data_IF_940046149501
#
_entry.id   IF_940046149501
#
_cell.length_a   1.000
_cell.length_b   1.000
_cell.length_c   1.000
_cell.angle_alpha   90.00
_cell.angle_beta   90.00
_cell.angle_gamma   90.00
#
_symmetry.space_group_name_H-M   'P 1'
#
loop_
_entity.id
_entity.type
_entity.pdbx_description
1 polymer ?
#
# COMPACT_ATOMS: atom_id res chain seq x y z
N UNK A 1 -32.32 16.10 52.50
CA UNK A 1 -31.11 15.18 52.19
C UNK A 1 -31.40 14.82 51.30
N UNK A 2 -30.07 15.54 50.28
CA UNK A 2 -29.95 15.89 48.81
C UNK A 2 -29.35 14.56 48.61
N UNK A 3 -30.00 13.80 46.84
CA UNK A 3 -29.98 12.71 46.50
C UNK A 3 -28.39 13.00 45.50
N UNK A 4 -27.99 14.25 45.04
CA UNK A 4 -27.47 15.18 44.39
C UNK A 4 -25.56 14.62 44.38
N UNK A 5 -25.05 14.10 46.31
CA UNK A 5 -23.55 12.97 45.58
C UNK A 5 -23.28 12.01 45.11
N UNK A 6 -24.53 10.96 44.75
CA UNK A 6 -24.09 9.86 44.36
C UNK A 6 -23.52 9.95 42.50
N UNK A 7 -24.57 10.75 41.99
CA UNK A 7 -23.97 10.62 40.60
C UNK A 7 -22.59 11.39 40.29
N UNK A 8 -22.07 12.14 41.57
CA UNK A 8 -20.76 12.93 40.92
C UNK A 8 -19.62 11.66 41.33
N UNK A 9 -20.47 10.64 42.36
CA UNK A 9 -19.01 9.71 41.85
C UNK A 9 -18.61 8.75 40.96
N UNK A 10 -19.96 8.80 40.32
CA UNK A 10 -19.78 7.62 38.87
C UNK A 10 -19.19 8.46 37.92
N UNK A 11 -19.34 9.69 37.80
CA UNK A 11 -18.38 10.68 36.90
C UNK A 11 -16.94 10.78 37.38
N UNK A 12 -16.66 10.95 38.65
CA UNK A 12 -15.17 10.69 38.79
C UNK A 12 -14.50 9.35 38.46
N UNK A 13 -15.19 7.97 38.53
CA UNK A 13 -14.53 6.46 38.69
C UNK A 13 -14.15 7.00 37.08
N UNK A 14 -14.88 7.38 36.04
CA UNK A 14 -14.80 6.68 34.86
C UNK A 14 -13.74 7.71 34.34
N UNK A 15 -13.43 8.81 35.06
CA UNK A 15 -12.07 9.64 34.72
C UNK A 15 -10.73 8.86 34.94
N UNK A 16 -10.85 8.36 36.06
CA UNK A 16 -9.77 7.56 36.74
C UNK A 16 -9.14 6.34 35.83
N UNK A 17 -10.38 5.39 35.57
CA UNK A 17 -10.31 4.44 35.08
C UNK A 17 -9.15 5.43 33.37
N UNK A 18 -10.30 5.85 32.84
CA UNK A 18 -9.73 6.49 31.20
C UNK A 18 -8.09 6.70 31.56
N UNK A 19 -7.51 7.50 32.69
CA UNK A 19 -6.24 7.90 32.84
C UNK A 19 -5.29 6.31 33.16
N UNK A 20 -5.80 5.93 33.74
CA UNK A 20 -5.53 4.35 34.09
C UNK A 20 -5.22 3.62 32.76
N UNK A 21 -6.06 3.50 31.65
CA UNK A 21 -6.08 3.05 30.34
C UNK A 21 -5.49 3.75 29.49
N UNK A 22 -4.79 4.99 29.77
CA UNK A 22 -3.85 6.11 28.31
C UNK A 22 -2.76 5.42 28.99
N UNK A 23 -2.35 5.37 30.55
CA UNK A 23 -0.98 5.09 31.22
C UNK A 23 -0.41 3.35 30.69
N UNK A 24 -1.64 2.56 30.56
CA UNK A 24 -1.16 1.28 30.28
C UNK A 24 -1.06 0.86 29.01
N UNK A 25 -2.05 1.43 28.06
CA UNK A 25 -1.54 1.71 26.55
C UNK A 25 -0.08 2.31 26.23
N UNK A 26 0.29 3.11 27.33
CA UNK A 26 1.67 4.07 27.03
C UNK A 26 2.74 2.67 27.49
N UNK A 27 2.28 2.06 28.44
CA UNK A 27 3.42 0.98 28.70
C UNK A 27 3.59 -0.08 28.28
N UNK A 28 2.28 -0.30 26.94
CA UNK A 28 1.98 -1.30 26.11
C UNK A 28 3.04 -0.90 24.55
N UNK A 29 3.16 0.25 24.59
CA UNK A 29 3.62 0.83 23.31
C UNK A 29 5.16 1.26 23.67
N UNK A 30 5.50 1.55 24.87
CA UNK A 30 7.26 1.61 25.31
C UNK A 30 7.96 0.04 25.02
N UNK A 31 7.23 -0.65 25.64
CA UNK A 31 7.46 -1.87 25.75
C UNK A 31 7.79 -2.70 24.45
N UNK A 32 6.80 -2.64 23.18
CA UNK A 32 6.74 -2.43 21.92
C UNK A 32 8.18 -2.05 21.30
N UNK A 33 8.46 -1.06 21.35
CA UNK A 33 9.50 -0.07 21.01
C UNK A 33 10.52 -0.84 21.61
N UNK A 34 10.81 -1.07 22.90
CA UNK A 34 12.20 -1.77 23.00
C UNK A 34 12.20 -3.18 22.96
N UNK A 35 11.03 -3.71 22.43
CA UNK A 35 11.32 -4.82 21.43
C UNK A 35 11.78 -4.69 20.08
N UNK A 36 11.38 -3.96 19.63
CA UNK A 36 11.34 -3.59 18.23
C UNK A 36 12.68 -2.90 18.32
N UNK A 37 13.29 -2.01 18.92
CA UNK A 37 14.84 -2.08 18.91
C UNK A 37 16.20 -3.01 19.46
N UNK A 38 15.56 -3.37 20.33
CA UNK A 38 16.17 -5.09 20.40
C UNK A 38 16.58 -5.21 19.19
N UNK A 39 15.30 -6.07 18.51
CA UNK A 39 15.32 -6.92 17.55
C UNK A 39 16.35 -6.62 16.50
N UNK A 40 16.05 -4.95 15.93
CA UNK A 40 16.75 -3.88 15.32
C UNK A 40 18.39 -4.50 15.79
N UNK A 41 18.77 -4.75 16.83
CA UNK A 41 20.10 -4.62 17.15
C UNK A 41 20.70 -6.01 16.93
N UNK A 42 19.73 -6.90 17.29
CA UNK A 42 19.87 -8.41 17.51
C UNK A 42 20.50 -8.83 15.78
N UNK A 43 19.44 -7.92 14.59
CA UNK A 43 19.99 -8.58 13.14
C UNK A 43 21.01 -8.05 13.31
N UNK A 44 21.05 -6.53 13.25
CA UNK A 44 23.05 -6.42 13.06
C UNK A 44 23.67 -6.58 13.86
N UNK A 45 23.88 -7.43 14.87
CA UNK A 45 24.69 -8.64 15.70
C UNK A 45 24.97 -9.36 14.59
N UNK A 46 23.89 -10.81 14.61
CA UNK A 46 23.59 -11.62 13.34
C UNK A 46 24.30 -11.77 12.57
N UNK A 47 24.05 -9.94 11.34
CA UNK A 47 25.08 -10.15 10.29
C UNK A 47 26.18 -10.16 10.41
N UNK A 48 27.03 -9.37 11.66
CA UNK A 48 28.41 -9.38 11.75
C UNK A 48 28.69 -10.93 12.28
N UNK A 49 27.97 -11.62 12.68
CA UNK A 49 28.27 -12.98 13.40
C UNK A 49 28.48 -13.96 11.99
N UNK A 50 27.31 -13.53 10.52
CA UNK A 50 27.19 -14.57 10.19
C UNK A 50 26.00 -15.24 10.55
N UNK A 51 25.53 -15.44 10.79
CA UNK A 51 24.79 -15.77 11.09
C UNK A 51 23.18 -15.71 10.31
N UNK A 52 22.42 -16.86 10.11
CA UNK A 52 21.40 -17.11 9.57
C UNK A 52 20.14 -16.08 10.28
N UNK A 53 19.60 -15.30 9.31
CA UNK A 53 18.65 -14.12 9.93
C UNK A 53 17.83 -14.88 10.78
N UNK A 54 17.01 -14.06 11.64
CA UNK A 54 16.11 -14.17 12.15
C UNK A 54 14.42 -14.72 11.34
N UNK A 55 13.68 -15.41 12.24
CA UNK A 55 12.55 -15.91 11.50
C UNK A 55 11.73 -15.01 11.84
N UNK A 56 10.80 -14.76 10.67
CA UNK A 56 9.83 -13.46 10.93
C UNK A 56 8.92 -13.74 11.95
N UNK A 57 8.80 -12.72 12.44
CA UNK A 57 8.20 -12.54 13.52
C UNK A 57 6.70 -12.65 13.52
N UNK A 58 6.10 -12.48 12.40
CA UNK A 58 4.71 -12.72 12.06
C UNK A 58 4.14 -14.20 11.91
N UNK A 59 4.94 -15.16 11.55
CA UNK A 59 4.76 -16.45 11.48
C UNK A 59 5.09 -17.11 12.88
N UNK A 60 5.88 -16.23 14.04
CA UNK A 60 5.89 -16.96 15.26
C UNK A 60 4.12 -16.09 16.25
N UNK A 61 4.16 -15.10 15.93
CA UNK A 61 2.67 -14.62 16.92
C UNK A 61 1.36 -15.18 15.37
N UNK A 62 1.72 -15.54 14.36
CA UNK A 62 0.77 -16.51 13.81
C UNK A 62 0.17 -18.11 14.46
N UNK A 63 1.13 -18.57 14.69
CA UNK A 63 1.12 -19.87 15.53
C UNK A 63 0.92 -19.47 16.83
N UNK A 64 1.25 -18.76 17.57
CA UNK A 64 0.93 -18.10 19.08
C UNK A 64 -0.99 -18.12 19.30
N UNK A 65 -1.12 -16.95 17.82
CA UNK A 65 -2.82 -16.85 18.09
C UNK A 65 -3.44 -18.13 17.75
N UNK A 66 -3.06 -18.98 16.72
CA UNK A 66 -3.70 -19.87 16.17
C UNK A 66 -3.56 -21.16 17.23
N UNK A 67 -2.79 -20.90 18.50
CA UNK A 67 -2.73 -21.84 19.37
C UNK A 67 -3.99 -20.79 20.73
N UNK A 68 -3.88 -20.17 20.73
CA UNK A 68 -4.87 -19.10 21.72
C UNK A 68 -6.21 -19.15 21.16
N UNK A 69 -6.32 -19.61 19.85
CA UNK A 69 -8.13 -19.47 19.01
C UNK A 69 -8.33 -20.97 19.39
N UNK A 70 -6.90 -22.01 19.58
CA UNK A 70 -7.33 -23.31 19.65
C UNK A 70 -7.47 -23.79 20.83
N UNK A 71 -7.16 -23.16 21.90
CA UNK A 71 -7.70 -23.07 23.41
C UNK A 71 -9.05 -22.90 23.70
N UNK A 72 -9.91 -23.51 23.05
CA UNK A 72 -11.46 -22.98 23.31
C UNK A 72 -11.64 -22.84 25.05
N UNK A 73 -12.51 -22.02 24.87
CA UNK A 73 -13.39 -21.16 26.12
C UNK A 73 -13.58 -22.77 26.92
N UNK A 74 -13.16 -22.70 27.80
CA UNK A 74 -13.77 -24.24 28.78
C UNK A 74 -15.36 -24.36 28.82
N UNK A 75 -15.78 -24.63 28.06
CA UNK A 75 -17.19 -25.02 28.58
C UNK A 75 -17.67 -25.37 29.68
N UNK A 76 -17.91 -24.13 30.49
CA UNK A 76 -18.58 -24.45 31.82
C UNK A 76 -20.01 -24.68 31.85
N UNK A 77 -19.95 -26.61 31.64
CA UNK A 77 -20.96 -27.47 32.12
C UNK A 77 -21.00 -27.53 33.52
N UNK A 78 -21.74 -26.35 34.09
CA UNK A 78 -22.43 -25.98 34.86
C UNK A 78 -23.25 -27.44 35.43
N UNK A 79 -23.27 -28.38 35.75
CA UNK A 79 -23.63 -29.73 36.84
C UNK A 79 -23.50 -29.41 38.06
N UNK A 80 -24.63 -29.18 38.98
CA UNK A 80 -24.82 -29.60 40.26
C UNK A 80 -23.30 -29.60 41.07
N UNK A 81 -23.39 -28.64 42.17
CA UNK A 81 -23.19 -28.78 43.37
C UNK A 81 -23.17 -27.89 44.32
N UNK A 82 -24.47 -27.72 45.13
CA UNK A 82 -24.60 -27.09 46.10
C UNK A 82 -23.55 -27.36 47.18
N UNK A 83 -22.73 -27.31 47.45
CA UNK A 83 -21.58 -27.07 48.83
C UNK A 83 -21.29 -25.83 49.76
N UNK A 84 -22.05 -25.97 50.61
CA UNK A 84 -21.54 -24.22 51.59
C UNK A 84 -20.46 -24.14 51.75
N UNK A 85 -19.58 -23.54 51.36
CA UNK A 85 -18.28 -23.04 51.29
C UNK A 85 -18.56 -21.43 52.58
N UNK A 86 -18.26 -21.64 53.52
CA UNK A 86 -17.90 -20.30 54.40
C UNK A 86 -17.16 -19.33 53.50
N UNK A 87 -17.03 -18.28 53.72
CA UNK A 87 -16.29 -17.20 53.09
C UNK A 87 -15.10 -16.84 54.49
N UNK A 88 -13.76 -16.53 54.21
CA UNK A 88 -13.09 -16.52 55.15
C UNK A 88 -13.35 -14.64 55.75
N UNK A 89 -12.89 -14.56 56.35
CA UNK A 89 -13.01 -13.06 57.34
C UNK A 89 -12.01 -12.32 56.89
N UNK A 90 -12.26 -11.23 56.62
CA UNK A 90 -11.47 -9.74 55.52
C UNK A 90 -10.46 -9.24 56.76
N UNK A 91 -10.29 -10.00 57.96
CA UNK A 91 -9.04 -9.61 58.96
C UNK A 91 -7.78 -10.09 58.79
N UNK A 92 -7.74 -10.88 58.16
CA UNK A 92 -6.59 -12.09 57.56
C UNK A 92 -5.55 -11.43 56.62
N UNK A 93 -5.86 -10.17 56.04
CA UNK A 93 -4.96 -9.58 54.67
C UNK A 93 -4.54 -7.99 55.15
N UNK A 94 -4.38 -7.97 56.45
CA UNK A 94 -3.78 -6.58 57.01
C UNK A 94 -2.41 -7.19 57.76
N UNK A 95 -2.06 -8.54 57.56
CA UNK A 95 -0.97 -8.98 57.57
C UNK A 95 0.51 -8.45 57.10
N UNK A 96 0.76 -7.67 57.53
CA UNK A 96 2.40 -7.17 57.44
C UNK A 96 3.49 -7.28 56.19
N UNK A 97 3.01 -6.66 54.96
CA UNK A 97 4.23 -6.72 54.02
C UNK A 97 5.53 -6.55 54.26
N UNK A 98 6.72 -7.16 54.15
CA UNK A 98 8.04 -7.00 54.61
C UNK A 98 8.30 -6.07 53.40
N UNK A 99 9.11 -4.51 53.68
CA UNK A 99 9.44 -3.40 52.82
C UNK A 99 10.91 -4.10 51.92
N UNK A 100 11.19 -3.65 50.43
CA UNK A 100 11.55 -4.20 50.01
C UNK A 100 13.22 -3.53 50.19
N UNK A 101 13.95 -4.44 50.30
CA UNK A 101 15.17 -3.13 50.50
C UNK A 101 16.15 -3.14 49.32
N UNK A 102 16.11 -2.04 49.26
CA UNK A 102 16.22 -1.23 48.15
C UNK A 102 17.88 -1.09 47.38
N UNK A 103 19.15 -2.01 48.51
CA UNK A 103 20.56 -1.69 48.43
C UNK A 103 20.95 -2.93 47.20
N UNK A 104 20.25 -3.78 46.93
CA UNK A 104 20.85 -4.67 45.70
C UNK A 104 20.82 -4.34 44.39
N UNK A 105 20.20 -3.33 44.03
CA UNK A 105 20.16 -2.99 42.77
C UNK A 105 21.03 -2.43 41.83
N UNK A 106 22.75 -2.04 42.66
CA UNK A 106 23.80 -1.36 41.95
C UNK A 106 24.80 -2.79 41.99
N UNK A 107 24.44 -3.45 40.58
CA UNK A 107 25.32 -4.33 40.12
C UNK A 107 26.06 -3.47 38.85
N UNK A 108 27.86 -3.87 39.36
CA UNK A 108 28.99 -3.07 38.97
C UNK A 108 28.90 -4.34 37.84
N UNK A 109 29.29 -3.75 36.49
CA UNK A 109 29.29 -4.64 34.84
C UNK A 109 30.72 -5.19 35.43
N UNK A 110 30.36 -6.71 35.10
CA UNK A 110 31.84 -7.33 34.71
C UNK A 110 32.54 -6.91 33.76
N UNK A 111 33.83 -6.30 33.79
CA UNK A 111 34.76 -7.53 33.68
C UNK A 111 35.05 -8.30 32.22
N UNK A 112 35.00 -7.44 30.93
CA UNK A 112 35.51 -7.81 29.54
C UNK A 112 36.78 -8.95 29.81
N UNK A 113 36.06 -10.09 29.28
CA UNK A 113 37.70 -11.05 29.17
C UNK A 113 37.60 -11.82 27.74
N UNK A 114 38.14 -11.89 26.76
CA UNK A 114 38.46 -11.97 25.93
C UNK A 114 38.16 -14.01 25.53
N UNK A 115 37.61 -14.45 25.22
CA UNK A 115 37.18 -15.93 24.47
C UNK A 115 36.92 -16.04 23.08
N UNK A 116 38.04 -16.13 22.52
CA UNK A 116 38.43 -17.21 21.41
C UNK A 116 37.64 -18.15 21.06
N UNK A 117 36.83 -18.21 20.20
CA UNK A 117 36.02 -19.13 19.77
C UNK A 117 36.29 -19.36 18.42
N UNK A 118 36.79 -21.03 18.64
CA UNK A 118 37.72 -21.93 17.32
C UNK A 118 36.52 -22.36 16.34
N UNK A 119 36.35 -22.46 15.33
CA UNK A 119 35.47 -23.15 14.34
C UNK A 119 35.61 -24.99 14.47
N UNK A 120 34.31 -25.48 14.55
CA UNK A 120 34.47 -27.10 14.26
C UNK A 120 33.92 -27.12 12.23
N UNK A 121 34.71 -28.06 12.09
CA UNK A 121 34.79 -28.88 10.51
C UNK A 121 33.22 -28.74 10.03
N UNK A 122 33.48 -28.89 8.73
CA UNK A 122 32.28 -29.48 7.70
C UNK A 122 31.71 -30.59 8.06
N UNK A 123 30.30 -30.72 7.60
CA UNK A 123 29.77 -31.62 7.29
C UNK A 123 29.17 -31.97 6.10
N UNK A 124 29.16 -33.28 5.48
CA UNK A 124 29.05 -33.16 3.99
C UNK A 124 27.43 -33.54 3.34
N UNK A 125 27.90 -32.98 2.15
CA UNK A 125 26.51 -33.06 1.32
C UNK A 125 26.00 -34.14 0.91
N UNK A 126 24.28 -34.06 1.48
CA UNK A 126 23.71 -35.33 0.91
C UNK A 126 22.99 -35.02 -0.26
N UNK A 127 23.41 -35.58 -1.17
CA UNK A 127 22.86 -35.45 -2.49
C UNK A 127 21.21 -36.85 -2.56
N UNK A 128 19.85 -36.23 -2.43
CA UNK A 128 18.56 -37.02 -2.86
C UNK A 128 18.04 -36.39 -3.78
N UNK A 129 18.44 -37.73 -4.51
CA UNK A 129 17.38 -37.57 -5.73
C UNK A 129 16.22 -38.39 -5.86
N UNK A 130 15.17 -37.66 -6.60
CA UNK A 130 13.88 -38.96 -6.37
C UNK A 130 13.54 -38.02 -7.98
N UNK A 131 13.13 -39.50 -8.76
CA UNK A 131 12.31 -39.22 -10.53
C UNK A 131 11.06 -39.68 -9.77
N UNK A 132 9.93 -38.94 -9.76
CA UNK A 132 8.52 -39.14 -9.69
C UNK A 132 7.98 -39.32 -11.10
N UNK A 133 8.25 -40.00 -11.95
CA UNK A 133 7.26 -40.54 -13.03
C UNK A 133 5.44 -40.24 -12.28
N UNK A 134 5.05 -39.73 -13.52
CA UNK A 134 3.45 -39.68 -13.61
C UNK A 134 2.79 -40.03 -14.77
N UNK A 135 2.37 -40.81 -14.77
CA UNK A 135 1.43 -41.49 -16.03
C UNK A 135 0.16 -40.42 -16.46
N UNK A 136 0.26 -41.13 -17.74
CA UNK A 136 -1.25 -40.09 -18.46
C UNK A 136 -2.30 -40.88 -18.35
N UNK A 137 -3.33 -40.77 -18.24
CA UNK A 137 -4.46 -40.76 -18.56
C UNK A 137 -5.16 -40.81 -19.86
N UNK A 138 -5.09 -41.52 -20.89
CA UNK A 138 -5.68 -40.87 -22.18
C UNK A 138 -7.26 -41.38 -22.71
N UNK A 139 -7.90 -40.83 -22.04
CA UNK A 139 -9.22 -40.82 -22.01
C UNK A 139 -10.21 -40.70 -23.65
N UNK A 140 -10.45 -41.30 -24.60
CA UNK A 140 -11.13 -41.75 -26.01
C UNK A 140 -12.20 -41.69 -25.45
N UNK A 141 -13.14 -40.13 -25.44
CA UNK A 141 -14.60 -40.05 -25.54
C UNK A 141 -14.93 -40.59 -27.26
N UNK A 142 -15.24 -41.50 -27.40
CA UNK A 142 -16.05 -41.53 -29.21
C UNK A 142 -17.75 -41.16 -28.87
N UNK A 143 -17.61 -40.26 -30.06
CA UNK A 143 -18.73 -39.53 -29.98
C UNK A 143 -19.65 -39.64 -31.60
N UNK A 144 -20.43 -40.48 -31.98
CA UNK A 144 -21.32 -40.94 -32.92
C UNK A 144 -21.62 -40.03 -33.69
N UNK A 145 -20.95 -40.16 -34.39
CA UNK A 145 -21.71 -39.26 -36.50
C UNK A 145 -23.07 -39.95 -36.77
N UNK A 146 -24.23 -39.10 -37.19
CA UNK A 146 -24.97 -39.68 -37.95
C UNK A 146 -24.66 -38.98 -39.46
N UNK A 147 -25.01 -39.87 -40.73
CA UNK A 147 -25.23 -39.34 -41.86
C UNK A 147 -26.23 -38.25 -42.17
N UNK A 148 -25.48 -36.77 -42.28
CA UNK A 148 -25.63 -35.41 -42.65
C UNK A 148 -25.73 -35.60 -44.13
N UNK A 149 -27.32 -35.46 -45.06
CA UNK A 149 -27.57 -35.46 -46.42
C UNK A 149 -26.86 -34.14 -47.10
N UNK A 150 -25.63 -34.54 -48.05
CA UNK A 150 -25.17 -33.24 -48.81
C UNK A 150 -26.05 -32.19 -49.24
N UNK A 151 -26.01 -30.77 -48.48
CA UNK A 151 -26.81 -29.81 -48.57
C UNK A 151 -25.29 -28.79 -48.98
N UNK A 152 -25.79 -28.22 -50.23
CA UNK A 152 -24.39 -27.50 -51.14
C UNK A 152 -24.10 -26.72 -50.27
N UNK A 153 -23.37 -26.48 -49.65
CA UNK A 153 -22.47 -25.19 -48.72
C UNK A 153 -22.21 -24.18 -49.58
N UNK A 154 -22.94 -23.12 -49.59
CA UNK A 154 -22.45 -21.83 -50.35
C UNK A 154 -21.14 -21.47 -49.72
N UNK A 155 -20.29 -21.59 -50.34
CA UNK A 155 -18.76 -20.87 -49.93
C UNK A 155 -19.46 -19.04 -49.11
N UNK A 156 -18.62 -19.45 -48.12
CA UNK A 156 -19.50 -18.33 -46.64
C UNK A 156 -18.56 -17.00 -47.81
N UNK A 157 -19.26 -15.74 -48.00
CA UNK A 157 -18.43 -14.75 -48.84
C UNK A 157 -17.67 -14.10 -47.87
N UNK A 158 -16.00 -14.79 -48.51
CA UNK A 158 -14.96 -14.14 -48.00
C UNK A 158 -15.15 -12.24 -47.67
N UNK A 159 -15.63 -12.25 -46.26
CA UNK A 159 -15.23 -10.45 -45.64
C UNK A 159 -13.62 -10.52 -46.01
N UNK A 160 -13.85 -9.41 -47.00
CA UNK A 160 -13.29 -8.50 -47.07
C UNK A 160 -12.28 -7.65 -45.60
N UNK A 161 -11.57 -8.19 -45.36
CA UNK A 161 -10.67 -7.87 -44.01
C UNK A 161 -11.08 -6.50 -43.96
N UNK A 162 -11.72 -5.82 -42.36
CA UNK A 162 -12.20 -4.61 -42.19
C UNK A 162 -10.32 -3.93 -41.77
N UNK A 163 -10.37 -3.32 -42.74
CA UNK A 163 -8.91 -2.26 -43.19
C UNK A 163 -9.15 -1.10 -41.32
N UNK A 164 -9.35 -1.64 -40.08
CA UNK A 164 -9.32 -0.16 -39.70
C UNK A 164 -7.92 0.81 -39.87
N UNK A 165 -9.08 1.84 -40.19
CA UNK A 165 -8.05 3.50 -40.50
C UNK A 165 -7.72 3.80 -39.16
N UNK A 166 -6.50 3.93 -38.66
CA UNK A 166 -6.24 4.64 -37.61
C UNK A 166 -6.60 5.89 -37.61
N UNK A 167 -7.38 6.28 -36.37
CA UNK A 167 -7.63 7.87 -36.40
C UNK A 167 -8.97 7.94 -36.39
N UNK A 168 -10.10 7.14 -37.62
CA UNK A 168 -11.46 7.34 -37.35
C UNK A 168 -12.09 7.02 -36.29
N UNK A 169 -13.13 7.86 -35.92
CA UNK A 169 -14.33 7.60 -34.48
C UNK A 169 -15.31 7.12 -35.46
N UNK A 170 -15.72 6.00 -36.03
CA UNK A 170 -16.19 5.11 -36.56
C UNK A 170 -16.10 3.60 -36.04
N UNK A 171 -16.74 3.10 -35.05
CA UNK A 171 -16.79 2.41 -34.44
C UNK A 171 -17.26 1.24 -35.36
N UNK A 172 -16.92 0.09 -35.82
CA UNK A 172 -17.08 -1.01 -36.72
C UNK A 172 -18.76 -1.11 -36.47
N UNK A 173 -20.00 -1.77 -37.12
CA UNK A 173 -20.80 -2.02 -36.47
C UNK A 173 -21.33 -3.58 -35.90
N UNK A 174 -19.87 -4.19 -36.14
CA UNK A 174 -20.34 -5.66 -35.73
C UNK A 174 -19.60 -5.33 -34.05
N UNK A 175 -18.82 -4.05 -33.42
CA UNK A 175 -17.97 -3.56 -32.70
C UNK A 175 -19.44 -3.61 -31.25
N UNK A 176 -18.93 -4.32 -29.76
CA UNK A 176 -19.48 -4.28 -29.29
C UNK A 176 -18.83 -3.44 -27.61
N UNK A 177 -19.21 -2.68 -27.19
CA UNK A 177 -18.94 -1.53 -26.22
C UNK A 177 -18.28 -2.19 -24.58
N UNK A 178 -17.39 -2.79 -24.87
CA UNK A 178 -17.05 -3.93 -23.20
C UNK A 178 -17.07 -3.48 -21.89
N UNK A 179 -16.29 -2.00 -22.28
CA UNK A 179 -16.01 -1.34 -20.97
C UNK A 179 -15.65 0.65 -21.36
N UNK A 180 -16.04 1.62 -20.61
CA UNK A 180 -15.74 2.68 -20.67
C UNK A 180 -14.92 3.29 -19.27
N UNK A 181 -13.88 3.68 -19.71
CA UNK A 181 -13.38 4.55 -18.37
C UNK A 181 -13.19 5.99 -18.55
N UNK A 182 -13.43 6.41 -17.78
CA UNK A 182 -13.14 8.38 -17.51
C UNK A 182 -12.64 8.62 -16.12
N UNK A 183 -11.97 9.47 -16.21
CA UNK A 183 -11.12 9.76 -15.04
C UNK A 183 -11.96 11.12 -14.65
N UNK A 184 -12.73 11.13 -13.58
CA UNK A 184 -12.76 12.30 -12.57
C UNK A 184 -11.90 13.27 -12.69
N UNK A 185 -12.37 14.71 -13.48
CA UNK A 185 -10.86 15.74 -13.29
C UNK A 185 -10.89 16.59 -11.86
N UNK A 186 -12.27 16.37 -11.02
CA UNK A 186 -12.30 17.03 -9.68
C UNK A 186 -11.34 16.06 -8.33
N UNK A 187 -11.59 15.24 -8.39
CA UNK A 187 -10.97 13.82 -7.76
C UNK A 187 -10.31 12.99 -8.26
N UNK A 188 -9.42 13.05 -9.63
CA UNK A 188 -9.09 12.24 -10.18
C UNK A 188 -9.25 10.26 -10.23
N UNK A 189 -10.26 10.29 -9.63
CA UNK A 189 -10.82 8.97 -9.73
C UNK A 189 -11.22 8.53 -11.03
N UNK A 190 -10.92 6.93 -11.18
CA UNK A 190 -11.37 6.52 -12.43
C UNK A 190 -13.31 5.99 -12.13
N UNK A 191 -13.51 6.31 -13.35
CA UNK A 191 -14.63 5.69 -13.12
C UNK A 191 -15.08 4.46 -14.41
N UNK A 192 -15.31 3.13 -13.97
CA UNK A 192 -15.73 2.32 -14.88
C UNK A 192 -17.04 2.06 -14.73
N UNK A 193 -17.41 2.23 -16.26
CA UNK A 193 -18.68 1.65 -16.95
C UNK A 193 -18.61 0.53 -17.50
N UNK A 194 -19.29 -0.33 -17.12
CA UNK A 194 -19.69 -1.94 -17.94
C UNK A 194 -20.78 -2.14 -17.88
N UNK A 195 -21.45 -2.72 -19.24
CA UNK A 195 -23.01 -2.17 -19.64
C UNK A 195 -23.95 -1.24 -19.05
N UNK A 196 -24.48 -1.06 -18.18
CA UNK A 196 -25.58 -0.44 -17.76
C UNK A 196 -24.28 -0.34 -15.94
N UNK A 197 -23.75 -0.60 -15.57
CA UNK A 197 -23.53 -0.02 -14.52
C UNK A 197 -21.91 0.31 -13.94
N UNK A 198 -21.86 1.11 -12.92
CA UNK A 198 -21.05 2.53 -13.02
C UNK A 198 -20.31 2.37 -11.86
N UNK A 199 -18.86 2.27 -11.98
CA UNK A 199 -17.71 1.99 -10.23
C UNK A 199 -16.99 3.00 -10.23
N UNK A 200 -16.92 3.66 -9.22
CA UNK A 200 -16.01 4.28 -8.88
C UNK A 200 -14.90 3.37 -8.14
N UNK A 201 -14.93 2.38 -7.36
CA UNK A 201 -14.01 1.82 -6.57
C UNK A 201 -14.43 0.23 -6.63
N UNK A 202 -13.03 -0.73 -6.68
CA UNK A 202 -12.51 -2.04 -7.04
C UNK A 202 -13.69 -2.80 -5.96
N UNK A 203 -13.69 -1.90 -4.28
CA UNK A 203 -14.80 -3.33 -3.68
C UNK A 203 -15.93 -3.31 -3.55
N UNK A 204 -16.72 -1.96 -4.49
CA UNK A 204 -17.72 -1.70 -4.96
C UNK A 204 -18.25 -3.02 -5.49
N UNK A 205 -17.20 -4.17 -6.43
CA UNK A 205 -17.35 -5.03 -7.13
C UNK A 205 -17.89 -6.57 -6.08
N UNK A 206 -19.00 -6.46 -5.39
CA UNK A 206 -19.54 -7.29 -4.71
C UNK A 206 -19.96 -8.65 -5.45
N UNK A 207 -20.07 -8.50 -6.75
CA UNK A 207 -20.76 -9.57 -7.94
C UNK A 207 -19.16 -9.98 -8.42
N UNK A 208 -18.76 -11.55 -7.99
CA UNK A 208 -17.90 -12.50 -8.32
C UNK A 208 -17.61 -12.71 -9.76
N UNK A 209 -18.35 -12.54 -10.42
CA UNK A 209 -18.78 -12.66 -11.88
C UNK A 209 -18.15 -11.58 -12.65
N UNK A 210 -18.62 -10.73 -11.94
CA UNK A 210 -18.01 -8.88 -12.72
C UNK A 210 -16.82 -9.46 -12.83
N UNK A 211 -16.36 -9.28 -11.65
CA UNK A 211 -14.59 -9.11 -11.15
C UNK A 211 -14.08 -10.04 -11.89
N UNK A 212 -14.49 -11.12 -12.31
CA UNK A 212 -14.02 -11.72 -12.98
C UNK A 212 -13.67 -11.19 -15.01
N UNK A 213 -14.62 -10.94 -15.03
CA UNK A 213 -14.99 -10.22 -16.55
C UNK A 213 -14.00 -9.11 -16.70
N UNK A 214 -14.09 -8.49 -15.34
CA UNK A 214 -12.96 -7.10 -15.65
C UNK A 214 -11.56 -7.25 -15.51
N UNK A 215 -11.11 -8.18 -14.75
CA UNK A 215 -9.61 -8.76 -14.92
C UNK A 215 -9.40 -9.38 -16.12
N UNK A 216 -10.27 -9.89 -17.16
CA UNK A 216 -10.03 -10.23 -18.35
C UNK A 216 -9.90 -9.38 -19.12
N UNK A 217 -10.87 -8.38 -19.66
CA UNK A 217 -10.57 -7.41 -19.88
C UNK A 217 -9.52 -6.57 -20.05
N UNK A 218 -8.97 -6.16 -18.90
CA UNK A 218 -7.81 -5.34 -18.27
C UNK A 218 -6.46 -6.66 -18.81
N UNK A 219 -6.50 -7.61 -18.80
CA UNK A 219 -5.60 -8.49 -19.36
C UNK A 219 -4.81 -8.10 -20.66
N UNK A 220 -6.40 -8.45 -21.24
CA UNK A 220 -6.40 -8.36 -22.77
C UNK A 220 -6.36 -7.31 -23.29
N UNK A 221 -6.41 -6.25 -22.80
CA UNK A 221 -5.88 -4.63 -23.32
C UNK A 221 -4.53 -4.61 -22.80
N UNK A 222 -4.23 -4.97 -21.27
CA UNK A 222 -2.72 -4.88 -21.36
C UNK A 222 -1.69 -5.64 -22.20
N UNK A 223 -2.02 -7.05 -22.63
CA UNK A 223 -1.34 -8.05 -23.79
C UNK A 223 -1.54 -6.74 -25.33
N UNK A 224 -2.59 -6.50 -25.38
CA UNK A 224 -2.98 -5.51 -26.43
C UNK A 224 -1.91 -4.39 -26.99
N UNK A 225 -2.23 -3.30 -25.21
CA UNK A 225 -0.96 -2.62 -25.54
C UNK A 225 0.78 -2.99 -25.77
N UNK A 226 0.59 -4.26 -24.73
CA UNK A 226 2.30 -4.92 -24.58
C UNK A 226 2.69 -4.94 -26.68
N UNK A 227 1.53 -5.60 -27.29
CA UNK A 227 1.87 -5.93 -28.69
C UNK A 227 1.77 -4.60 -29.36
N UNK A 228 1.17 -4.13 -29.46
CA UNK A 228 1.72 -2.73 -29.84
C UNK A 228 2.71 -2.07 -29.70
N UNK A 229 3.42 -1.84 -28.65
CA UNK A 229 4.83 -1.82 -28.14
C UNK A 229 6.05 -2.10 -29.01
N UNK A 230 5.49 -3.31 -29.90
CA UNK A 230 6.27 -4.22 -30.55
C UNK A 230 6.44 -4.01 -31.40
N UNK A 231 5.29 -3.70 -32.25
CA UNK A 231 4.63 -3.28 -33.77
C UNK A 231 4.99 -1.72 -34.08
N UNK A 232 5.29 -1.19 -32.93
CA UNK A 232 5.98 0.15 -33.58
C UNK A 232 7.85 0.11 -33.23
N UNK A 233 7.97 0.07 -35.27
CA UNK A 233 9.16 -0.28 -35.69
C UNK A 233 9.77 1.79 -35.70
N UNK A 234 9.38 2.34 -34.29
CA UNK A 234 9.77 3.97 -34.86
C UNK A 234 11.65 3.95 -34.55
N UNK A 235 12.14 4.43 -35.60
CA UNK A 235 13.28 4.56 -35.88
C UNK A 235 13.46 5.69 -34.81
N UNK A 236 14.81 4.70 -33.89
CA UNK A 236 15.22 5.78 -32.66
C UNK A 236 15.37 7.06 -32.74
N UNK A 237 14.93 7.94 -32.17
CA UNK A 237 15.19 9.68 -32.67
C UNK A 237 16.57 9.62 -31.76
N UNK A 238 17.18 10.33 -33.01
CA UNK A 238 18.69 10.45 -32.75
C UNK A 238 18.56 11.62 -32.07
N UNK A 239 19.12 11.82 -30.86
CA UNK A 239 19.08 12.80 -30.14
C UNK A 239 20.49 13.61 -29.77
N UNK A 240 21.17 13.72 -31.41
CA UNK A 240 22.18 14.62 -31.53
C UNK A 240 22.28 16.06 -30.92
N UNK A 241 22.92 16.02 -30.00
CA UNK A 241 23.14 17.59 -28.94
C UNK A 241 23.05 18.62 -30.15
N UNK A 242 21.70 19.24 -29.98
CA UNK A 242 21.61 20.77 -30.70
C UNK A 242 22.61 21.56 -29.42
N UNK A 243 23.36 21.86 -29.30
CA UNK A 243 24.14 23.23 -28.56
C UNK A 243 23.53 24.58 -29.06
N UNK A 244 22.74 25.07 -28.78
CA UNK A 244 21.98 26.36 -29.11
C UNK A 244 22.97 27.28 -28.63
N UNK A 245 23.78 27.90 -29.60
CA UNK A 245 24.33 28.91 -29.29
C UNK A 245 23.53 30.36 -30.06
N UNK A 246 22.97 30.66 -28.80
CA UNK A 246 21.84 31.56 -29.10
C UNK A 246 22.68 33.36 -28.73
N UNK A 247 22.98 33.75 -29.50
CA UNK A 247 23.10 35.41 -29.86
C UNK A 247 22.76 36.00 -31.15
N UNK A 248 21.41 36.85 -31.17
CA UNK A 248 21.03 37.64 -32.08
C UNK A 248 20.13 38.58 -31.43
N UNK A 249 20.72 39.30 -31.33
CA UNK A 249 20.45 40.73 -31.33
C UNK A 249 20.00 41.05 -32.30
N UNK A 250 18.73 41.91 -32.47
CA UNK A 250 18.23 42.08 -34.06
C UNK A 250 16.70 42.98 -34.03
N UNK A 251 17.13 43.99 -34.48
CA UNK A 251 16.46 45.36 -34.24
C UNK A 251 14.82 44.94 -34.83
N UNK A 252 13.81 45.15 -34.73
CA UNK A 252 12.58 45.21 -34.77
C UNK A 252 11.78 46.41 -34.83
N UNK A 253 12.12 48.00 -35.22
CA UNK A 253 11.80 48.97 -35.05
C UNK A 253 11.41 49.33 -36.34
N UNK A 254 9.70 49.11 -36.96
CA UNK A 254 9.49 49.91 -38.21
C UNK A 254 7.75 48.89 -37.98
N UNK A 255 6.71 50.02 -37.80
CA UNK A 255 5.65 49.79 -38.48
C UNK A 255 5.02 49.35 -39.21
N UNK A 256 3.14 48.43 -39.09
CA UNK A 256 2.49 49.47 -39.58
C UNK A 256 1.28 48.94 -38.72
N UNK A 257 0.63 49.87 -38.34
CA UNK A 257 -0.96 50.70 -38.44
C UNK A 257 -1.56 49.48 -38.51
N UNK A 258 -2.92 50.27 -37.16
CA UNK A 258 -4.52 49.36 -36.87
C UNK A 258 -6.14 49.36 -37.61
N UNK A 259 -5.83 47.95 -38.04
CA UNK A 259 -7.57 47.60 -37.68
C UNK A 259 -8.41 47.48 -36.92
N UNK A 260 -9.14 47.77 -36.67
CA UNK A 260 -9.88 48.05 -35.43
C UNK A 260 -11.17 46.71 -35.77
N UNK A 261 -10.87 46.29 -34.30
CA UNK A 261 -12.32 45.39 -34.06
C UNK A 261 -13.18 46.09 -33.18
N UNK A 262 -14.23 45.57 -33.22
CA UNK A 262 -15.44 46.00 -32.66
C UNK A 262 -15.37 46.24 -30.92
N UNK A 263 -15.80 47.30 -30.23
CA UNK A 263 -16.15 47.28 -29.05
C UNK A 263 -17.07 46.28 -28.53
N UNK A 264 -16.49 45.00 -27.84
CA UNK A 264 -17.03 44.51 -26.83
C UNK A 264 -17.15 44.96 -25.28
N UNK A 265 -17.52 45.90 -24.80
CA UNK A 265 -17.52 46.06 -23.70
C UNK A 265 -18.13 45.18 -22.23
N UNK A 266 -17.12 45.16 -21.99
CA UNK A 266 -17.21 44.13 -20.55
C UNK A 266 -15.68 43.86 -20.29
N UNK A 267 -15.27 45.01 -19.41
CA UNK A 267 -14.26 44.94 -18.62
C UNK A 267 -14.79 44.81 -17.17
N UNK A 268 -15.02 43.26 -16.75
CA UNK A 268 -15.14 43.09 -15.87
C UNK A 268 -13.56 42.85 -14.98
N UNK A 269 -13.64 43.41 -14.05
CA UNK A 269 -12.21 44.26 -13.88
C UNK A 269 -11.74 42.54 -12.73
N UNK A 270 -11.12 41.09 -13.37
CA UNK A 270 -10.53 40.42 -12.50
C UNK A 270 -9.91 41.28 -11.99
N UNK A 271 -10.16 40.89 -10.89
CA UNK A 271 -9.31 41.32 -9.58
C UNK A 271 -8.43 40.01 -9.51
N UNK A 272 -6.86 40.21 -8.95
CA UNK A 272 -5.98 38.76 -9.02
C UNK A 272 -6.47 38.62 -7.96
N UNK A 273 -7.10 37.37 -7.74
CA UNK A 273 -7.42 36.21 -7.21
C UNK A 273 -6.16 35.91 -5.87
N UNK A 274 -5.61 36.63 -5.23
CA UNK A 274 -4.74 36.06 -4.41
C UNK A 274 -4.81 34.43 -4.36
N UNK A 275 -4.39 33.64 -5.01
CA UNK A 275 -4.65 31.78 -4.14
C UNK A 275 -4.67 32.18 -2.57
N UNK A 276 -5.94 32.18 -2.34
CA UNK A 276 -5.95 31.70 -0.87
C UNK A 276 -5.09 30.87 -0.58
N UNK A 277 -4.48 30.49 0.38
CA UNK A 277 -3.50 29.34 0.91
C UNK A 277 -4.79 28.31 1.24
N UNK A 278 -5.32 27.25 0.32
CA UNK A 278 -5.95 26.19 0.58
C UNK A 278 -4.90 25.35 2.05
N UNK A 279 -5.93 25.16 3.02
CA UNK A 279 -5.08 24.80 4.07
C UNK A 279 -5.34 22.87 3.59
N UNK A 280 -4.63 22.57 2.43
CA UNK A 280 -4.68 21.36 2.40
C UNK A 280 -4.15 20.81 3.36
N UNK A 281 -4.35 19.20 3.35
CA UNK A 281 -4.45 17.94 3.82
C UNK A 281 -2.84 18.26 4.42
N UNK A 282 -2.60 17.69 5.72
CA UNK A 282 -0.54 16.83 5.79
C UNK A 282 -0.31 16.18 4.37
N UNK A 283 -0.99 15.15 3.70
CA UNK A 283 -0.36 14.92 2.92
C UNK A 283 -0.20 15.24 1.76
N UNK A 284 -0.86 16.94 1.40
CA UNK A 284 -0.62 17.39 0.54
C UNK A 284 0.61 18.67 0.43
N UNK A 285 0.49 19.15 1.55
CA UNK A 285 1.72 19.90 2.40
C UNK A 285 3.24 18.54 2.47
N UNK A 286 3.33 17.18 2.53
CA UNK A 286 4.45 16.92 2.37
C UNK A 286 4.80 16.59 0.77
N UNK A 287 3.73 16.43 0.15
CA UNK A 287 3.90 16.30 -1.11
C UNK A 287 4.24 17.04 -1.72
N UNK A 288 3.96 18.49 -1.66
CA UNK A 288 4.01 19.75 -2.01
C UNK A 288 5.53 19.75 -2.02
N UNK A 289 6.39 19.73 -0.80
CA UNK A 289 7.92 19.19 0.36
C UNK A 289 8.37 18.30 -1.08
N UNK A 290 7.82 17.40 -1.18
CA UNK A 290 8.98 16.13 -1.59
C UNK A 290 8.80 16.29 -3.13
N UNK A 291 8.09 16.81 -3.98
CA UNK A 291 7.64 17.27 -5.25
C UNK A 291 9.10 18.43 -5.69
N UNK A 292 9.10 19.74 -4.64
CA UNK A 292 10.30 20.44 -4.37
C UNK A 292 11.55 19.83 -4.54
N UNK A 293 11.94 18.76 -3.52
CA UNK A 293 13.24 17.83 -2.90
C UNK A 293 13.30 16.82 -4.35
N UNK A 294 12.70 16.59 -5.16
CA UNK A 294 12.92 15.89 -6.21
C UNK A 294 13.51 16.67 -7.25
N UNK A 295 12.74 17.58 -7.36
CA UNK A 295 13.68 18.91 -8.55
C UNK A 295 14.67 19.61 -8.44
N UNK A 296 14.95 19.05 -7.19
CA UNK A 296 16.51 19.54 -6.76
C UNK A 296 17.59 18.30 -6.61
N UNK A 297 17.15 17.27 -6.82
CA UNK A 297 17.90 15.91 -6.70
C UNK A 297 17.89 15.42 -7.95
N UNK A 298 18.81 15.30 -9.13
CA UNK A 298 19.13 14.39 -10.54
C UNK A 298 18.64 13.20 -10.35
N UNK A 299 19.07 12.48 -8.76
CA UNK A 299 19.29 11.18 -8.92
C UNK A 299 17.56 10.72 -8.97
N UNK A 300 17.31 11.33 -8.63
CA UNK A 300 15.73 10.94 -8.20
C UNK A 300 14.31 11.59 -9.40
N UNK A 301 15.04 12.29 -10.21
CA UNK A 301 13.92 12.47 -11.50
C UNK A 301 13.36 12.05 -12.36
N UNK A 302 14.05 10.48 -12.52
CA UNK A 302 13.60 9.71 -13.15
C UNK A 302 12.70 8.83 -12.66
N UNK A 303 12.26 9.45 -11.06
CA UNK A 303 11.14 8.00 -10.47
C UNK A 303 10.44 8.77 -10.31
N UNK A 304 8.84 8.24 -9.93
CA UNK A 304 7.46 8.74 -10.07
C UNK A 304 7.50 8.19 -8.49
N UNK A 305 7.82 9.16 -7.18
CA UNK A 305 7.07 9.30 -6.15
C UNK A 305 6.45 10.14 -5.70
N UNK A 306 5.08 9.50 -5.06
CA UNK A 306 3.95 10.63 -4.77
C UNK A 306 3.34 10.24 -3.55
N UNK A 307 2.99 11.12 -2.43
CA UNK A 307 2.60 11.10 -1.11
C UNK A 307 0.80 11.87 -1.10
N UNK A 308 -0.24 10.30 -0.83
CA UNK A 308 -1.13 10.76 -0.96
C UNK A 308 -2.40 10.68 0.30
N UNK A 309 -3.44 11.59 0.28
CA UNK A 309 -3.97 10.97 1.49
C UNK A 309 -4.96 10.09 1.14
N UNK A 310 -5.34 9.02 1.88
CA UNK A 310 -6.37 8.39 1.64
C UNK A 310 -7.95 8.93 2.62
N UNK A 311 -9.05 8.58 1.88
CA UNK A 311 -9.97 9.02 2.61
C UNK A 311 -10.38 8.63 4.30
N UNK A 312 -9.70 7.74 4.78
CA UNK A 312 -9.50 7.81 6.18
C UNK A 312 -8.57 8.56 7.23
N UNK A 313 -7.69 9.41 5.75
CA UNK A 313 -6.72 10.01 6.82
C UNK A 313 -5.48 9.90 7.18
N UNK A 314 -5.14 8.01 6.59
CA UNK A 314 -4.00 7.85 6.23
C UNK A 314 -3.21 8.34 5.45
N UNK A 315 -1.71 8.05 5.59
CA UNK A 315 -0.76 8.53 4.20
C UNK A 315 -0.56 7.14 3.27
N UNK A 316 -0.93 7.37 2.32
CA UNK A 316 -0.19 6.56 0.62
C UNK A 316 1.01 6.94 0.44
N UNK A 317 1.44 6.30 -0.13
CA UNK A 317 2.56 6.51 -0.57
C UNK A 317 3.13 5.35 -2.10
N UNK A 318 3.18 6.24 -3.29
CA UNK A 318 3.11 5.49 -3.85
C UNK A 318 5.12 5.98 -4.96
N UNK A 319 4.83 5.19 -4.91
CA UNK A 319 6.49 4.68 -6.05
C UNK A 319 6.46 3.95 -7.01
N UNK A 320 7.22 4.84 -8.35
CA UNK A 320 7.02 3.96 -9.74
C UNK A 320 5.83 2.87 -10.10
N UNK A 321 4.60 3.93 -9.32
CA UNK A 321 3.58 3.30 -9.53
C UNK A 321 3.11 2.07 -8.93
N UNK A 322 4.08 1.60 -7.42
CA UNK A 322 3.24 1.14 -6.62
C UNK A 322 3.06 1.66 -5.32
N UNK A 323 1.96 1.06 -4.77
CA UNK A 323 1.42 2.02 -3.22
C UNK A 323 1.63 1.42 -2.31
N UNK A 324 2.30 2.20 -1.28
CA UNK A 324 2.67 1.30 0.05
C UNK A 324 1.67 2.04 1.30
N UNK A 325 1.45 1.26 2.24
CA UNK A 325 1.07 1.89 3.21
C UNK A 325 2.05 2.73 4.18
N UNK A 326 3.15 2.54 4.51
CA UNK A 326 4.24 2.43 5.65
C UNK A 326 5.51 3.44 5.14
N UNK A 327 6.16 4.17 5.25
CA UNK A 327 7.40 4.50 4.68
C UNK A 327 8.51 2.98 4.70
N UNK A 328 8.27 2.48 5.77
CA UNK A 328 8.97 1.50 5.83
C UNK A 328 8.75 -0.01 4.89
N UNK A 329 7.36 -0.46 4.03
CA UNK A 329 7.28 -0.72 2.99
C UNK A 329 8.20 -0.55 1.99
N UNK A 330 8.39 0.85 1.78
CA UNK A 330 8.94 0.94 0.67
C UNK A 330 10.54 0.38 0.30
N UNK A 331 10.56 -0.54 -0.82
CA UNK A 331 11.59 -2.18 -1.30
C UNK A 331 12.81 -0.94 -1.57
N UNK A 332 12.83 -0.15 -2.04
CA UNK A 332 13.98 1.08 -2.45
C UNK A 332 14.47 1.82 -1.52
N UNK A 333 15.72 1.05 -0.54
CA UNK A 333 16.05 2.01 0.91
C UNK A 333 16.58 3.36 0.56
N UNK A 334 16.83 3.69 -0.78
CA UNK A 334 17.34 5.05 -0.97
C UNK A 334 16.13 6.20 -0.91
N UNK A 335 15.44 5.30 -1.42
CA UNK A 335 13.74 5.99 -1.42
C UNK A 335 13.26 6.37 -0.33
N UNK A 336 13.37 5.61 0.55
CA UNK A 336 13.13 5.45 1.85
C UNK A 336 13.54 6.41 2.51
N UNK A 337 15.01 6.22 2.62
CA UNK A 337 15.19 7.17 3.62
C UNK A 337 15.18 8.86 3.03
N UNK A 338 15.08 8.94 1.50
CA UNK A 338 14.81 10.36 1.26
C UNK A 338 13.48 10.66 1.39
N UNK A 339 12.29 9.96 1.83
CA UNK A 339 10.92 9.96 2.15
C UNK A 339 11.05 10.54 3.77
N UNK A 340 11.94 9.93 4.34
CA UNK A 340 12.15 9.77 5.71
C UNK A 340 12.33 11.34 5.99
N UNK A 341 13.35 11.72 5.28
CA UNK A 341 14.08 12.90 5.42
C UNK A 341 13.38 14.10 5.28
N UNK A 342 12.62 13.85 4.20
CA UNK A 342 11.47 15.28 3.57
C UNK A 342 10.45 15.00 5.14
N UNK A 343 9.81 13.99 5.20
CA UNK A 343 8.73 14.14 6.22
C UNK A 343 9.42 15.31 7.95
N UNK A 344 10.55 14.56 8.28
CA UNK A 344 11.61 15.15 8.96
C UNK A 344 11.66 16.81 9.11
N UNK A 345 11.77 16.92 7.84
CA UNK A 345 12.39 18.24 7.45
C UNK A 345 10.69 19.14 7.58
N UNK A 346 9.42 18.60 6.88
CA UNK A 346 8.42 19.15 6.89
C UNK A 346 7.63 19.59 8.87
N UNK A 347 7.94 18.35 9.91
CA UNK A 347 7.81 18.29 10.94
C UNK A 347 8.57 19.14 11.31
N UNK A 348 9.90 19.80 10.86
CA UNK A 348 10.46 20.68 11.72
C UNK A 348 9.99 22.16 11.42
N UNK A 349 9.34 21.86 10.29
CA UNK A 349 8.53 23.46 9.89
C UNK A 349 7.26 23.87 10.35
N UNK A 350 6.57 22.68 11.08
CA UNK A 350 5.21 22.93 11.64
C UNK A 350 5.84 23.17 12.95
#
# INVERSE_FOLDING_TARGET
MSNDSFTDFISQSGIINLILAVIFLGFVWVTFFVLAVQRSNERRRRKRAGEPPLPNIFVQFYNIFKNFSQQGVPSSSSATSQDEMLMPSLDDLTEKLPEPDLASMFMTPPKEEAATYSMPAELPISELSEPVSSDIPKDTTSSSAAPIEDIPVAEPPQRAGATYVAGSNEIPEDAVEIMRVWRDVTEGVLIIQMGQRIFQTIPELGDRTFARRFIAVVEELGRTAQAGALSIGLPAPNFQKRTAVFSQQGDWANQSKPVAPPLVTASEAITPVQPTPKVGSIADQIEELLQFRLMQSPIYQQRSIHVRSNPDGSLRIEVDGRSYAEVEDVIDPDIRDFIRNVIREWEARQ
#
